data_IF_983704186272
#
_entry.id   IF_983704186272
#
_cell.length_a   1.000
_cell.length_b   1.000
_cell.length_c   1.000
_cell.angle_alpha   90.00
_cell.angle_beta   90.00
_cell.angle_gamma   90.00
#
_symmetry.space_group_name_H-M   'P 1'
#
loop_
_entity.id
_entity.type
_entity.pdbx_description
1 polymer ?
#
# COMPACT_ATOMS: atom_id res chain seq x y z
N UNK A 1 9.70 -27.86 2.52
CA UNK A 1 9.68 -29.33 2.94
C UNK A 1 8.86 -29.26 4.21
N UNK A 2 9.29 -28.22 5.34
CA UNK A 2 8.78 -27.95 6.61
C UNK A 2 7.17 -26.88 6.49
N UNK A 3 7.25 -26.11 5.93
CA UNK A 3 6.52 -25.17 5.46
C UNK A 3 5.49 -25.66 4.77
N UNK A 4 5.10 -26.83 3.67
CA UNK A 4 4.53 -27.73 3.18
C UNK A 4 3.71 -28.66 3.84
N UNK A 5 4.76 -29.45 4.84
CA UNK A 5 4.41 -30.03 5.96
C UNK A 5 3.24 -29.75 6.49
N UNK A 6 3.35 -28.70 7.12
CA UNK A 6 2.28 -28.03 7.74
C UNK A 6 0.94 -27.15 6.82
N UNK A 7 1.16 -27.11 5.98
CA UNK A 7 0.04 -27.10 5.38
C UNK A 7 -0.68 -28.26 4.68
N UNK A 8 -0.14 -29.15 4.72
CA UNK A 8 -0.49 -30.53 4.34
C UNK A 8 -1.17 -30.95 5.76
N UNK A 9 -0.55 -30.57 7.13
CA UNK A 9 -1.26 -30.74 8.21
C UNK A 9 -2.83 -30.36 8.55
N UNK A 10 -2.53 -29.22 7.91
CA UNK A 10 -3.43 -27.91 7.97
C UNK A 10 -5.27 -28.77 7.34
N UNK A 11 -4.55 -29.00 6.07
CA UNK A 11 -5.72 -29.74 4.69
C UNK A 11 -6.28 -31.00 5.33
N UNK A 12 -5.20 -31.80 5.89
CA UNK A 12 -5.47 -33.64 5.57
C UNK A 12 -6.03 -33.40 7.12
N UNK A 13 -5.99 -32.99 8.23
CA UNK A 13 -6.52 -33.51 9.39
C UNK A 13 -7.32 -32.34 10.65
N UNK A 14 -8.30 -33.26 11.33
CA UNK A 14 -9.43 -33.15 11.70
C UNK A 14 -8.89 -32.12 13.08
N UNK A 15 -7.82 -31.58 13.40
CA UNK A 15 -7.32 -31.20 14.68
C UNK A 15 -6.22 -30.90 14.50
N UNK A 16 -5.63 -29.56 12.86
CA UNK A 16 -4.42 -29.27 12.81
C UNK A 16 -3.57 -28.62 14.24
N UNK A 17 -4.60 -27.77 15.03
CA UNK A 17 -3.78 -26.81 16.10
C UNK A 17 -3.52 -28.29 17.24
N UNK A 18 -3.66 -29.11 17.67
CA UNK A 18 -3.30 -30.16 18.59
C UNK A 18 -2.01 -30.75 18.14
N UNK A 19 -1.88 -31.39 16.34
CA UNK A 19 -1.06 -31.93 16.01
C UNK A 19 0.07 -30.86 15.90
N UNK A 20 0.26 -29.65 15.37
CA UNK A 20 1.27 -28.92 15.35
C UNK A 20 1.60 -28.19 17.01
N UNK A 21 1.08 -28.35 17.86
CA UNK A 21 1.49 -28.13 19.47
C UNK A 21 2.36 -29.37 19.76
N UNK A 22 2.04 -30.48 19.61
CA UNK A 22 2.79 -31.37 19.75
C UNK A 22 3.96 -31.77 19.01
N UNK A 23 3.87 -31.02 17.73
CA UNK A 23 5.35 -30.83 17.00
C UNK A 23 6.10 -30.02 17.23
N UNK A 24 5.67 -28.92 17.68
CA UNK A 24 6.39 -27.56 18.50
C UNK A 24 6.89 -27.53 19.58
N UNK A 25 5.89 -28.68 20.24
CA UNK A 25 6.98 -28.91 21.98
C UNK A 25 7.39 -30.18 21.78
N UNK A 26 7.47 -30.33 21.13
CA UNK A 26 8.43 -31.87 20.95
C UNK A 26 9.85 -31.28 20.09
N UNK A 27 9.63 -30.04 18.93
CA UNK A 27 10.97 -29.38 18.69
C UNK A 27 11.58 -28.66 19.68
N UNK A 28 10.68 -28.06 20.37
CA UNK A 28 11.71 -26.64 21.71
C UNK A 28 11.77 -27.68 22.87
N UNK A 29 11.93 -29.30 23.09
CA UNK A 29 12.69 -29.87 23.28
C UNK A 29 13.62 -30.00 23.29
N UNK A 30 13.73 -30.73 21.80
CA UNK A 30 15.09 -31.05 21.47
C UNK A 30 15.81 -30.11 21.25
N UNK A 31 15.41 -28.49 20.98
CA UNK A 31 16.45 -27.68 20.99
C UNK A 31 16.61 -27.07 22.54
N UNK A 32 16.21 -27.14 23.28
CA UNK A 32 16.42 -27.50 24.68
C UNK A 32 17.77 -28.48 25.03
N UNK A 33 17.60 -29.58 25.00
CA UNK A 33 18.73 -30.93 25.12
C UNK A 33 19.66 -30.46 23.79
N UNK A 34 19.59 -29.54 23.25
CA UNK A 34 20.47 -29.35 21.99
C UNK A 34 21.69 -28.17 22.45
N UNK A 35 20.94 -27.28 23.41
CA UNK A 35 21.65 -26.53 23.94
C UNK A 35 23.66 -26.28 24.57
N UNK A 36 24.11 -25.50 24.38
CA UNK A 36 25.15 -25.46 24.25
C UNK A 36 25.61 -24.82 25.39
N UNK A 37 26.50 -25.53 26.36
CA UNK A 37 26.68 -24.92 27.55
C UNK A 37 27.89 -23.58 27.58
N UNK A 38 27.59 -22.75 27.29
CA UNK A 38 28.57 -21.64 27.66
C UNK A 38 28.88 -20.63 28.87
N UNK A 39 30.06 -21.32 29.26
CA UNK A 39 30.22 -20.71 30.67
C UNK A 39 30.67 -18.89 30.55
N UNK A 40 29.94 -17.81 30.99
CA UNK A 40 30.59 -16.81 30.65
C UNK A 40 30.98 -15.70 31.89
N UNK A 41 31.08 -16.68 33.14
CA UNK A 41 31.83 -16.35 34.57
C UNK A 41 31.55 -18.21 35.55
N UNK A 42 32.35 -17.76 36.12
CA UNK A 42 32.47 -19.11 37.04
C UNK A 42 31.43 -19.56 37.55
N UNK A 43 30.47 -18.91 37.33
CA UNK A 43 29.19 -19.76 38.26
C UNK A 43 28.02 -19.25 37.48
N UNK A 44 27.56 -19.17 36.12
CA UNK A 44 26.85 -19.07 35.72
C UNK A 44 26.52 -20.04 34.46
N UNK A 45 25.68 -21.33 34.53
CA UNK A 45 25.90 -21.37 32.99
C UNK A 45 24.45 -21.16 32.09
N UNK A 46 25.02 -20.43 31.17
CA UNK A 46 24.04 -20.07 29.94
C UNK A 46 23.71 -21.21 29.35
N UNK A 47 23.00 -21.27 28.81
CA UNK A 47 22.28 -22.83 28.14
C UNK A 47 22.32 -21.64 26.67
N UNK A 48 23.01 -21.59 25.53
CA UNK A 48 22.77 -21.11 24.13
C UNK A 48 22.42 -21.77 23.01
N UNK A 49 21.25 -21.52 22.60
CA UNK A 49 20.33 -21.97 21.57
C UNK A 49 21.23 -21.62 20.19
N UNK A 50 21.73 -22.68 19.17
CA UNK A 50 22.36 -22.08 18.28
C UNK A 50 21.36 -21.66 17.49
N UNK A 51 21.84 -20.35 16.88
CA UNK A 51 21.12 -19.29 16.19
C UNK A 51 20.33 -19.98 14.85
N UNK A 52 20.94 -20.89 14.35
CA UNK A 52 20.02 -21.38 13.10
C UNK A 52 19.03 -22.07 13.68
N UNK A 53 18.99 -23.06 14.51
CA UNK A 53 18.30 -24.08 15.03
C UNK A 53 17.03 -22.89 15.51
N UNK A 54 17.13 -21.77 16.81
CA UNK A 54 16.21 -20.77 17.11
C UNK A 54 15.88 -19.84 15.78
N UNK A 55 16.40 -19.84 14.60
CA UNK A 55 15.63 -19.02 13.32
C UNK A 55 14.94 -20.28 12.44
N UNK A 56 14.97 -21.31 12.61
CA UNK A 56 14.35 -22.21 11.94
C UNK A 56 12.74 -22.38 13.36
N UNK A 57 12.94 -22.29 14.13
CA UNK A 57 11.85 -22.93 15.07
C UNK A 57 10.97 -21.27 14.70
N UNK A 58 11.69 -19.92 15.34
CA UNK A 58 10.91 -19.07 14.71
C UNK A 58 10.05 -19.29 13.52
N UNK A 59 10.48 -19.49 12.61
CA UNK A 59 9.76 -19.69 10.76
C UNK A 59 8.91 -20.51 10.93
N UNK A 60 8.87 -21.73 11.89
CA UNK A 60 8.05 -22.75 11.90
C UNK A 60 6.36 -22.16 13.03
N UNK A 61 7.15 -21.10 13.70
CA UNK A 61 5.87 -20.77 14.70
C UNK A 61 5.47 -19.66 14.05
N UNK A 62 5.70 -18.95 13.00
CA UNK A 62 5.13 -18.05 12.07
C UNK A 62 4.44 -18.84 11.10
N UNK A 63 4.82 -19.52 10.31
CA UNK A 63 4.28 -20.52 9.37
C UNK A 63 2.85 -21.11 10.35
N UNK A 64 2.88 -21.91 11.21
CA UNK A 64 1.64 -22.39 11.68
C UNK A 64 0.49 -20.86 11.85
N UNK A 65 1.24 -20.32 12.27
CA UNK A 65 0.01 -19.25 12.94
C UNK A 65 -0.49 -18.49 11.48
N UNK A 66 0.53 -18.26 10.03
CA UNK A 66 -0.17 -18.01 8.88
C UNK A 66 -1.52 -19.10 8.81
N UNK A 67 -0.90 -20.44 8.68
CA UNK A 67 -1.71 -21.45 8.31
C UNK A 67 -3.10 -21.51 9.30
N UNK A 68 -2.94 -21.72 10.83
CA UNK A 68 -4.00 -21.16 11.24
C UNK A 68 -4.98 -20.11 10.70
N UNK A 69 -4.74 -19.28 10.32
CA UNK A 69 -5.61 -18.00 9.83
C UNK A 69 -5.99 -18.57 8.54
N UNK A 70 -5.25 -18.79 7.55
CA UNK A 70 -5.96 -19.36 5.94
C UNK A 70 -6.87 -20.58 6.40
N UNK A 71 -6.61 -21.28 7.32
CA UNK A 71 -7.51 -22.93 7.71
C UNK A 71 -8.83 -22.34 8.00
N UNK A 72 -8.89 -20.99 9.25
CA UNK A 72 -10.04 -20.33 9.40
C UNK A 72 -10.51 -19.47 8.51
N UNK A 73 -10.33 -18.69 7.82
CA UNK A 73 -10.46 -17.59 6.99
C UNK A 73 -11.18 -18.39 5.34
N UNK A 74 -10.91 -19.74 5.30
CA UNK A 74 -11.14 -20.17 4.32
C UNK A 74 -11.76 -21.52 4.00
N UNK A 75 -11.16 -22.55 5.13
CA UNK A 75 -12.05 -23.34 5.44
C UNK A 75 -13.26 -23.49 6.32
N UNK A 76 -13.04 -23.03 7.56
CA UNK A 76 -13.86 -22.78 8.38
C UNK A 76 -15.26 -21.88 8.04
N UNK A 77 -14.96 -21.45 7.39
CA UNK A 77 -15.71 -19.94 6.57
C UNK A 77 -16.53 -20.49 5.77
N UNK A 78 -15.89 -21.35 4.56
CA UNK A 78 -17.33 -22.13 3.78
C UNK A 78 -17.42 -22.88 4.55
N UNK A 79 -17.17 -24.02 4.96
CA UNK A 79 -17.80 -24.70 6.03
C UNK A 79 -18.79 -23.93 6.78
N UNK A 80 -19.02 -23.34 7.89
CA UNK A 80 -19.94 -22.18 8.24
C UNK A 80 -21.35 -21.85 7.54
N UNK A 81 -20.53 -21.57 6.33
CA UNK A 81 -21.36 -20.80 5.19
C UNK A 81 -22.29 -21.86 4.52
N UNK A 82 -21.98 -23.25 4.22
CA UNK A 82 -22.66 -23.73 4.19
C UNK A 82 -23.42 -24.79 5.25
N UNK A 83 -23.44 -24.20 6.04
CA UNK A 83 -24.72 -24.66 7.22
C UNK A 83 -25.41 -23.86 7.67
N UNK A 84 -24.98 -22.11 7.03
CA UNK A 84 -25.83 -21.37 7.61
C UNK A 84 -27.08 -21.44 6.45
N UNK A 85 -26.50 -21.87 5.14
CA UNK A 85 -27.51 -21.80 3.74
C UNK A 85 -28.35 -23.17 4.23
N UNK A 86 -27.67 -24.19 4.87
CA UNK A 86 -28.83 -25.47 4.75
C UNK A 86 -29.27 -25.13 6.09
N UNK A 87 -29.32 -24.29 7.19
CA UNK A 87 -30.31 -23.73 8.04
C UNK A 87 -31.22 -22.92 7.33
N UNK A 88 -30.86 -22.18 6.54
CA UNK A 88 -32.08 -21.35 6.11
C UNK A 88 -33.04 -22.13 4.96
N UNK A 89 -32.69 -22.72 4.34
CA UNK A 89 -33.31 -23.99 3.83
C UNK A 89 -34.43 -24.55 4.69
N UNK A 90 -33.87 -25.49 5.95
CA UNK A 90 -34.98 -26.04 6.82
C UNK A 90 -35.60 -24.76 7.50
N UNK A 91 -35.40 -23.76 7.53
CA UNK A 91 -36.47 -22.82 8.13
C UNK A 91 -37.34 -21.87 7.63
N UNK A 92 -36.76 -22.30 5.47
CA UNK A 92 -38.09 -21.54 4.80
C UNK A 92 -38.91 -23.02 4.57
N UNK A 93 -38.73 -23.81 4.88
CA UNK A 93 -39.49 -25.58 4.21
C UNK A 93 -40.16 -26.08 6.08
N UNK A 94 -40.29 -24.77 7.05
CA UNK A 94 -41.16 -24.77 8.08
C UNK A 94 -42.53 -24.12 8.09
N UNK A 95 -43.95 -24.80 7.56
CA UNK A 95 -45.13 -23.89 7.29
C UNK A 95 -45.45 -22.83 8.45
N UNK A 96 -45.26 -21.81 7.74
CA UNK A 96 -46.10 -20.77 9.18
C UNK A 96 -47.46 -21.27 9.27
N UNK A 97 -47.71 -22.48 10.29
CA UNK A 97 -48.84 -22.48 11.55
C UNK A 97 -48.55 -21.76 12.54
N UNK A 98 -49.43 -20.69 12.74
CA UNK A 98 -49.44 -19.45 13.49
C UNK A 98 -49.05 -18.26 13.16
N UNK A 99 -49.88 -17.75 11.86
CA UNK A 99 -50.25 -16.50 12.06
C UNK A 99 -51.41 -16.71 12.64
N UNK A 100 -51.85 -16.37 14.16
CA UNK A 100 -52.94 -15.39 14.76
C UNK A 100 -53.53 -14.39 14.10
N UNK A 101 -55.07 -14.08 13.60
CA UNK A 101 -55.22 -13.01 12.70
C UNK A 101 -55.34 -11.88 13.53
N UNK A 102 -54.62 -10.68 13.16
CA UNK A 102 -54.86 -9.58 13.77
C UNK A 102 -56.46 -9.24 13.58
N UNK A 103 -56.98 -8.74 14.64
CA UNK A 103 -58.68 -8.01 14.90
C UNK A 103 -58.07 -6.50 13.21
N UNK A 104 -59.03 -6.27 12.69
CA UNK A 104 -58.59 -5.04 11.98
C UNK A 104 -59.25 -3.74 12.89
N UNK A 105 -59.21 -2.90 12.90
CA UNK A 105 -59.44 -1.07 12.97
C UNK A 105 -58.66 -0.68 12.05
N UNK A 106 -60.24 -0.33 11.14
CA UNK A 106 -60.36 1.20 10.76
C UNK A 106 -59.09 2.05 9.92
N UNK A 107 -59.51 2.72 8.78
CA UNK A 107 -58.81 2.88 7.91
C UNK A 107 -59.48 4.86 8.04
N UNK A 108 -58.42 5.90 8.08
CA UNK A 108 -58.84 7.15 7.06
C UNK A 108 -57.36 7.89 7.42
N UNK A 109 -56.91 8.79 6.71
CA UNK A 109 -56.36 8.91 5.42
C UNK A 109 -54.97 10.04 5.83
N UNK A 110 -54.17 10.27 4.47
CA UNK A 110 -53.31 10.86 4.32
C UNK A 110 -53.37 12.56 5.06
N UNK A 111 -52.23 12.89 5.82
CA UNK A 111 -51.78 14.27 5.45
C UNK A 111 -49.73 14.19 5.48
N UNK A 112 -49.29 15.06 4.69
CA UNK A 112 -48.06 15.89 4.34
C UNK A 112 -47.78 15.99 5.68
N UNK A 113 -46.24 15.72 6.12
CA UNK A 113 -45.23 16.47 6.61
C UNK A 113 -43.87 15.83 6.73
N UNK A 114 -42.94 16.46 6.28
CA UNK A 114 -41.62 16.88 6.64
C UNK A 114 -41.02 15.87 7.98
N UNK A 115 -40.16 14.90 7.73
CA UNK A 115 -39.29 15.29 9.01
C UNK A 115 -37.69 14.36 7.38
N UNK A 116 -36.85 15.16 8.12
CA UNK A 116 -35.12 15.32 7.97
C UNK A 116 -34.58 14.36 9.43
N UNK A 117 -33.61 13.60 9.34
CA UNK A 117 -33.01 12.57 10.79
C UNK A 117 -33.59 11.60 9.47
N UNK A 118 -32.80 10.62 8.99
CA UNK A 118 -32.38 9.37 8.97
C UNK A 118 -31.37 9.27 9.53
N UNK A 119 -31.99 8.92 10.74
CA UNK A 119 -31.12 8.21 11.51
C UNK A 119 -30.40 6.85 11.74
N UNK A 120 -29.22 6.60 11.70
CA UNK A 120 -28.58 5.60 11.17
C UNK A 120 -29.34 4.05 11.50
N UNK A 121 -30.13 3.35 10.75
CA UNK A 121 -31.01 2.02 10.67
C UNK A 121 -30.07 1.46 10.66
N UNK A 122 -29.59 0.66 11.50
CA UNK A 122 -28.65 -0.34 11.64
C UNK A 122 -29.60 -1.14 10.98
N UNK A 123 -28.53 -1.31 10.14
CA UNK A 123 -29.13 -2.88 9.01
C UNK A 123 -28.63 -4.13 9.98
N UNK A 124 -28.91 -5.01 9.70
CA UNK A 124 -28.67 -6.01 10.80
C UNK A 124 -27.66 -6.52 9.87
N UNK A 125 -26.60 -6.89 10.62
CA UNK A 125 -25.55 -7.20 9.86
C UNK A 125 -26.25 -9.13 9.20
N UNK A 126 -25.36 -9.18 7.95
CA UNK A 126 -25.67 -10.37 7.31
C UNK A 126 -25.10 -11.47 7.98
N UNK A 127 -25.66 -12.43 7.54
CA UNK A 127 -25.38 -14.02 8.39
C UNK A 127 -23.78 -14.14 7.60
N UNK A 128 -23.31 -13.62 6.65
CA UNK A 128 -21.91 -13.79 6.10
C UNK A 128 -21.17 -12.68 7.17
N UNK A 129 -21.75 -11.54 7.51
CA UNK A 129 -20.84 -10.92 8.22
C UNK A 129 -20.58 -11.27 9.68
N UNK A 130 -22.12 -12.13 10.30
CA UNK A 130 -21.88 -12.55 11.59
C UNK A 130 -20.66 -13.88 11.70
N UNK A 131 -20.69 -14.75 10.36
CA UNK A 131 -19.99 -15.82 10.26
C UNK A 131 -18.51 -15.21 10.09
N UNK A 132 -17.73 -14.14 9.66
CA UNK A 132 -17.04 -13.32 9.77
C UNK A 132 -16.69 -13.25 10.75
N UNK A 133 -17.25 -12.51 11.92
CA UNK A 133 -17.39 -12.13 13.14
C UNK A 133 -16.86 -13.25 13.96
N UNK A 134 -17.33 -14.30 14.17
CA UNK A 134 -17.53 -15.44 14.57
C UNK A 134 -15.66 -15.96 14.52
N UNK A 135 -15.06 -15.78 13.17
CA UNK A 135 -13.75 -16.19 12.81
C UNK A 135 -13.27 -15.37 13.67
N UNK A 136 -13.22 -14.21 13.95
CA UNK A 136 -12.54 -13.57 14.15
C UNK A 136 -12.50 -13.44 15.76
N UNK A 137 -13.51 -13.43 16.30
CA UNK A 137 -13.56 -14.04 17.66
C UNK A 137 -12.69 -15.50 17.99
N UNK A 138 -12.87 -16.26 17.02
CA UNK A 138 -11.71 -17.31 17.32
C UNK A 138 -10.30 -17.22 17.64
N UNK A 139 -9.76 -16.56 15.89
CA UNK A 139 -8.51 -15.89 16.29
C UNK A 139 -7.90 -15.31 17.14
N UNK A 140 -8.90 -14.72 17.48
CA UNK A 140 -9.19 -13.48 18.80
C UNK A 140 -8.04 -14.52 20.36
N UNK A 141 -9.33 -15.30 20.52
CA UNK A 141 -9.21 -16.47 21.69
C UNK A 141 -7.62 -17.13 21.55
N UNK A 142 -7.79 -17.77 20.46
CA UNK A 142 -6.62 -18.36 20.39
C UNK A 142 -5.46 -17.90 20.33
N UNK A 143 -5.05 -16.52 19.92
CA UNK A 143 -3.83 -15.73 20.81
C UNK A 143 -3.82 -15.22 22.41
N UNK A 144 -5.16 -15.17 22.84
CA UNK A 144 -5.16 -14.65 24.25
C UNK A 144 -5.21 -15.65 25.03
N UNK A 145 -5.47 -16.47 24.58
CA UNK A 145 -5.65 -17.97 26.07
C UNK A 145 -3.93 -18.44 25.79
N UNK A 146 -3.41 -18.50 27.15
CA UNK A 146 -1.58 -19.04 27.16
C UNK A 146 -2.10 -21.33 27.77
N UNK A 147 -3.16 -21.46 27.45
CA UNK A 147 -3.27 -22.73 26.85
C UNK A 147 -3.00 -23.00 25.61
N UNK A 148 -3.54 -22.10 24.61
CA UNK A 148 -3.66 -22.22 23.45
C UNK A 148 -1.95 -22.08 22.66
N UNK A 149 -1.91 -22.84 21.65
CA UNK A 149 -0.40 -23.00 20.78
C UNK A 149 -0.26 -21.90 20.39
N UNK A 150 -0.98 -21.01 19.87
CA UNK A 150 -0.32 -19.57 19.29
C UNK A 150 -0.02 -18.26 20.60
N UNK A 151 -1.08 -18.26 21.66
CA UNK A 151 -1.18 -17.66 23.02
C UNK A 151 0.39 -18.35 23.78
N UNK A 152 0.80 -19.68 23.70
CA UNK A 152 1.99 -19.82 24.04
C UNK A 152 3.17 -19.73 23.23
N UNK A 153 3.42 -19.71 21.72
CA UNK A 153 4.07 -18.94 20.96
C UNK A 153 4.18 -17.45 20.57
N UNK A 154 3.24 -16.78 20.86
CA UNK A 154 3.35 -15.25 20.80
C UNK A 154 4.43 -14.48 21.70
N UNK A 155 4.68 -14.83 22.20
CA UNK A 155 5.48 -14.16 23.81
C UNK A 155 6.89 -14.31 23.69
N UNK A 156 6.81 -15.98 23.29
CA UNK A 156 8.49 -15.86 22.85
C UNK A 156 8.49 -15.29 21.43
N UNK A 157 8.11 -15.00 20.68
CA UNK A 157 8.47 -14.61 19.16
C UNK A 157 8.83 -13.12 19.68
N UNK A 158 7.84 -12.45 20.48
CA UNK A 158 7.94 -10.75 20.64
C UNK A 158 9.29 -10.86 21.28
N UNK A 159 9.65 -11.45 22.18
CA UNK A 159 10.83 -11.53 23.16
C UNK A 159 12.33 -11.65 21.74
N UNK A 160 11.93 -12.66 20.83
CA UNK A 160 13.19 -12.98 20.36
C UNK A 160 13.11 -11.91 19.05
N UNK A 161 11.89 -11.06 18.98
CA UNK A 161 12.24 -10.08 17.90
C UNK A 161 13.01 -8.93 18.89
N UNK A 162 12.96 -8.39 20.23
CA UNK A 162 12.94 -7.66 20.88
C UNK A 162 14.75 -7.66 21.16
N UNK A 163 15.13 -9.09 21.63
CA UNK A 163 16.79 -9.66 21.60
C UNK A 163 16.98 -9.46 20.34
N UNK A 164 17.04 -10.03 18.93
CA UNK A 164 17.31 -9.71 18.03
C UNK A 164 17.42 -8.28 17.57
N UNK A 165 17.03 -7.34 17.39
CA UNK A 165 17.48 -6.13 17.50
C UNK A 165 18.58 -5.73 18.23
N UNK A 166 18.95 -6.12 19.32
CA UNK A 166 20.34 -5.70 20.44
C UNK A 166 21.15 -6.61 20.39
N UNK A 167 21.37 -7.76 19.62
CA UNK A 167 22.22 -9.28 19.30
C UNK A 167 22.78 -9.15 17.65
N UNK A 168 21.82 -8.38 16.85
CA UNK A 168 22.30 -8.46 15.49
C UNK A 168 22.22 -9.60 14.43
N UNK A 169 21.82 -10.71 15.16
CA UNK A 169 21.91 -11.93 14.57
C UNK A 169 21.33 -11.70 13.40
N UNK A 170 21.14 -12.02 12.19
CA UNK A 170 20.16 -11.68 10.89
C UNK A 170 19.59 -13.04 10.34
N UNK A 171 19.86 -13.91 10.99
CA UNK A 171 18.66 -15.19 10.74
C UNK A 171 17.84 -15.17 11.56
N UNK A 172 18.47 -14.91 12.97
CA UNK A 172 16.92 -14.85 14.42
C UNK A 172 16.04 -13.65 13.72
N UNK A 173 16.52 -12.80 13.28
CA UNK A 173 16.42 -11.52 12.95
C UNK A 173 14.80 -11.36 12.06
N UNK A 174 15.51 -12.02 11.15
CA UNK A 174 14.72 -12.46 9.83
C UNK A 174 13.60 -13.35 10.23
N UNK A 175 14.01 -13.96 10.49
CA UNK A 175 12.91 -15.38 11.13
C UNK A 175 11.88 -14.88 12.36
N UNK A 176 12.10 -13.95 13.31
CA UNK A 176 11.64 -13.11 14.09
C UNK A 176 10.67 -12.36 13.49
N UNK A 177 10.86 -11.51 12.79
CA UNK A 177 10.35 -10.53 12.65
C UNK A 177 9.54 -10.43 11.35
N UNK A 178 9.24 -11.54 10.41
CA UNK A 178 8.13 -12.45 9.25
C UNK A 178 7.51 -13.30 10.31
N UNK A 179 8.09 -13.87 11.43
CA UNK A 179 6.78 -14.44 12.37
C UNK A 179 6.26 -13.87 12.96
N UNK A 180 6.45 -12.59 13.79
CA UNK A 180 5.56 -11.28 14.29
C UNK A 180 4.79 -10.89 13.09
N UNK A 181 5.10 -10.86 12.05
CA UNK A 181 4.20 -10.13 11.09
C UNK A 181 2.91 -11.02 10.74
N UNK A 182 3.19 -12.51 10.68
CA UNK A 182 2.29 -13.61 10.56
C UNK A 182 1.75 -13.63 11.69
N UNK A 183 1.86 -13.24 13.07
CA UNK A 183 0.78 -13.27 14.07
C UNK A 183 0.09 -11.98 14.01
N UNK A 184 0.70 -11.39 13.65
CA UNK A 184 -0.10 -9.65 13.52
C UNK A 184 -1.33 -9.72 12.15
N UNK A 185 -1.31 -11.12 11.49
CA UNK A 185 -2.74 -11.72 10.79
C UNK A 185 -3.29 -11.94 11.23
N UNK A 186 -3.21 -12.93 12.56
CA UNK A 186 -4.01 -13.90 13.30
C UNK A 186 -5.05 -12.61 13.58
N UNK A 187 -4.62 -11.73 14.79
CA UNK A 187 -6.09 -10.83 15.55
C UNK A 187 -5.85 -9.56 15.85
N UNK A 188 -6.57 -8.65 15.30
CA UNK A 188 -6.15 -6.97 14.92
C UNK A 188 -5.26 -6.40 16.36
N UNK A 189 -6.08 -7.41 17.26
CA UNK A 189 -5.42 -6.54 18.67
C UNK A 189 -3.76 -6.92 18.60
N UNK A 190 -3.68 -7.56 18.10
CA UNK A 190 -2.37 -8.75 17.85
C UNK A 190 -1.29 -7.39 16.82
N UNK A 191 -1.89 -7.16 16.16
CA UNK A 191 -1.19 -6.34 15.24
C UNK A 191 -1.42 -4.84 15.76
N UNK A 192 -2.21 -4.48 16.32
CA UNK A 192 -2.35 -2.79 17.02
C UNK A 192 -0.98 -2.68 18.19
N UNK A 193 -1.19 -3.83 19.22
CA UNK A 193 -0.21 -4.01 19.96
C UNK A 193 1.24 -3.63 19.42
N UNK A 194 1.74 -4.74 17.84
CA UNK A 194 2.73 -4.69 17.74
C UNK A 194 3.02 -3.58 16.95
N UNK A 195 2.43 -2.89 16.54
CA UNK A 195 2.61 -1.81 15.24
C UNK A 195 4.01 -1.18 15.37
N UNK A 196 4.35 -1.08 16.61
CA UNK A 196 5.35 0.09 16.71
C UNK A 196 6.69 -0.54 16.74
N UNK A 197 7.14 -2.32 17.44
CA UNK A 197 7.72 -2.73 17.03
C UNK A 197 8.07 -3.31 15.44
N UNK A 198 7.51 -3.81 15.01
CA UNK A 198 7.12 -4.36 13.18
C UNK A 198 8.00 -2.90 13.00
N UNK A 199 6.69 -1.43 12.92
CA UNK A 199 7.70 -0.58 12.53
C UNK A 199 9.22 -0.02 12.66
N UNK A 200 9.73 -0.32 14.29
CA UNK A 200 10.95 -0.30 14.50
C UNK A 200 11.94 -1.35 13.71
N UNK A 201 11.42 -2.41 13.55
CA UNK A 201 12.38 -3.63 12.33
C UNK A 201 12.66 -2.71 11.37
N UNK A 202 11.32 -2.87 10.74
CA UNK A 202 11.24 -2.19 9.09
C UNK A 202 12.29 -1.01 9.36
N UNK A 203 12.39 -0.24 9.98
CA UNK A 203 13.84 0.85 9.91
C UNK A 203 14.57 0.96 9.67
N UNK A 204 14.67 0.07 11.22
CA UNK A 204 16.47 0.06 11.95
C UNK A 204 17.07 -1.49 11.28
N UNK A 205 16.32 -2.42 10.76
CA UNK A 205 17.60 -3.46 10.36
C UNK A 205 18.76 -3.30 9.21
N UNK A 206 19.58 -3.90 9.37
CA UNK A 206 21.08 -3.21 8.56
C UNK A 206 20.50 -3.66 7.42
N UNK A 207 19.66 -5.57 7.70
CA UNK A 207 19.72 -6.26 6.14
C UNK A 207 18.86 -5.46 5.15
N UNK A 208 18.78 -5.49 3.82
CA UNK A 208 17.69 -5.31 2.86
C UNK A 208 16.74 -6.33 2.54
N UNK A 209 17.42 -7.63 3.08
CA UNK A 209 15.86 -8.14 2.42
C UNK A 209 15.09 -8.29 3.44
N UNK A 210 15.72 -7.98 4.60
CA UNK A 210 14.61 -7.73 6.65
C UNK A 210 13.58 -6.72 6.04
N UNK A 211 14.15 -5.68 5.67
CA UNK A 211 13.65 -4.17 5.36
C UNK A 211 12.22 -4.90 4.45
N UNK A 212 12.67 -5.51 2.88
CA UNK A 212 12.10 -5.46 2.32
C UNK A 212 10.63 -6.70 2.38
N UNK A 213 11.28 -7.74 3.54
CA UNK A 213 9.64 -8.97 3.57
C UNK A 213 9.16 -7.77 4.47
N UNK A 214 9.52 -6.98 5.62
CA UNK A 214 8.87 -6.52 5.99
C UNK A 214 7.46 -5.59 5.39
N UNK A 215 8.20 -4.83 4.36
CA UNK A 215 7.28 -3.92 3.80
C UNK A 215 6.42 -4.52 3.09
N UNK A 216 6.58 -5.91 2.33
CA UNK A 216 5.21 -6.56 1.33
C UNK A 216 4.65 -6.61 2.92
N UNK A 217 4.86 -6.88 4.07
CA UNK A 217 4.38 -7.27 5.08
C UNK A 217 3.34 -5.87 5.59
N UNK A 218 3.55 -5.02 5.82
CA UNK A 218 2.64 -4.36 6.09
C UNK A 218 1.69 -4.00 4.97
N UNK A 219 1.88 -4.24 3.33
CA UNK A 219 1.12 -4.64 2.51
C UNK A 219 -0.02 -5.56 3.13
N UNK A 220 0.73 -6.88 3.61
CA UNK A 220 -0.65 -7.34 4.22
C UNK A 220 -1.42 -7.40 5.12
N UNK A 221 -0.91 -6.77 6.44
CA UNK A 221 -1.38 -5.78 7.27
C UNK A 221 -2.17 -5.24 6.84
N UNK A 222 -2.14 -3.95 5.81
CA UNK A 222 -2.47 -3.19 5.13
C UNK A 222 -4.42 -3.59 4.69
N UNK A 223 -4.24 -4.68 4.29
CA UNK A 223 -5.42 -5.76 3.70
C UNK A 223 -6.19 -6.20 4.56
N UNK A 224 -5.79 -6.35 5.70
CA UNK A 224 -6.46 -7.01 7.01
C UNK A 224 -7.10 -6.30 7.78
N UNK A 225 -6.10 -5.30 7.93
CA UNK A 225 -6.51 -4.03 9.51
C UNK A 225 -5.91 -3.05 8.81
N UNK A 226 -7.16 -2.44 7.67
CA UNK A 226 -6.54 -0.97 6.89
C UNK A 226 -6.64 0.32 8.49
N UNK A 227 -7.72 0.65 8.60
CA UNK A 227 -7.62 1.46 10.41
C UNK A 227 -6.26 1.04 10.99
N UNK A 228 -5.61 0.01 11.53
CA UNK A 228 -4.72 0.36 12.11
C UNK A 228 -3.33 0.50 11.83
N UNK A 229 -3.37 -0.36 9.92
CA UNK A 229 -2.03 0.55 8.84
C UNK A 229 -2.16 1.69 8.85
N UNK A 230 -2.82 2.25 8.76
CA UNK A 230 -3.26 3.80 8.10
C UNK A 230 -2.29 4.71 8.58
N UNK A 231 -2.49 4.74 9.58
CA UNK A 231 -1.18 5.74 10.31
C UNK A 231 0.38 5.71 10.23
N UNK A 232 0.73 4.09 10.04
CA UNK A 232 2.19 3.96 9.60
C UNK A 232 2.73 3.70 7.69
N UNK A 233 0.96 3.95 7.06
CA UNK A 233 1.14 4.20 5.73
C UNK A 233 2.70 4.64 5.24
N UNK A 234 2.93 5.97 5.84
CA UNK A 234 3.83 6.72 5.22
C UNK A 234 5.70 6.03 5.19
N UNK A 235 5.77 4.91 6.38
CA UNK A 235 7.19 4.23 6.31
C UNK A 235 7.26 3.39 4.70
N UNK A 236 6.28 2.92 4.18
CA UNK A 236 6.27 2.11 2.94
C UNK A 236 6.99 3.20 2.03
N UNK A 237 6.10 4.54 1.82
CA UNK A 237 6.78 5.73 0.95
C UNK A 237 8.37 5.58 1.37
N UNK A 238 8.83 6.16 2.51
CA UNK A 238 9.89 6.18 2.77
C UNK A 238 10.90 5.13 2.38
N UNK A 239 10.78 3.71 2.00
CA UNK A 239 11.30 2.86 2.03
C UNK A 239 11.54 3.00 0.13
N UNK A 240 10.58 3.75 -0.54
CA UNK A 240 11.44 4.27 -1.73
C UNK A 240 12.53 4.78 -1.82
N UNK A 241 13.54 5.59 -0.90
CA UNK A 241 14.47 6.15 -1.16
C UNK A 241 15.20 5.03 -0.05
N UNK A 242 15.19 3.63 -0.10
CA UNK A 242 16.34 2.66 0.39
C UNK A 242 17.45 2.72 -0.58
N UNK A 243 18.38 2.31 0.01
CA UNK A 243 19.71 2.37 -0.65
C UNK A 243 19.82 1.24 -1.43
N UNK A 244 18.76 0.28 -1.11
CA UNK A 244 19.51 -0.86 -1.71
C UNK A 244 17.94 -1.11 -2.69
N UNK A 245 18.22 -1.37 -4.15
CA UNK A 245 17.11 -1.20 -4.93
C UNK A 245 16.18 -2.40 -4.64
N UNK A 246 16.38 -3.45 -4.25
CA UNK A 246 15.43 -4.92 -3.37
C UNK A 246 14.67 -4.41 -2.73
N UNK A 247 14.73 -3.47 -2.05
CA UNK A 247 13.68 -2.63 -0.79
C UNK A 247 12.75 -1.64 -1.38
N UNK A 248 13.28 -0.88 -2.37
CA UNK A 248 12.76 0.48 -3.24
C UNK A 248 11.61 -0.49 -3.86
N UNK A 249 12.00 -1.54 -5.05
CA UNK A 249 11.09 -2.20 -5.65
C UNK A 249 9.99 -3.09 -4.72
N UNK A 250 10.02 -3.52 -3.65
CA UNK A 250 9.17 -3.90 -2.89
C UNK A 250 8.18 -3.39 -2.29
N UNK A 251 8.60 -1.80 -2.04
CA UNK A 251 7.86 -0.78 -2.08
C UNK A 251 7.15 -0.81 -2.94
N UNK A 252 7.12 -0.44 -4.56
CA UNK A 252 6.44 0.09 -5.23
C UNK A 252 5.41 -0.84 -5.74
N UNK A 253 6.20 -2.24 -5.60
CA UNK A 253 5.01 -3.45 -5.57
C UNK A 253 4.12 -3.36 -4.73
N UNK A 254 4.28 -3.69 -3.44
CA UNK A 254 3.27 -3.08 -2.38
C UNK A 254 2.61 -2.31 -2.52
N UNK A 255 3.14 -0.89 -2.56
CA UNK A 255 2.21 0.20 -3.24
C UNK A 255 1.04 0.73 -4.21
N UNK A 256 1.63 -0.32 -5.33
CA UNK A 256 1.13 -0.39 -6.67
C UNK A 256 -0.22 -1.49 -6.03
N UNK A 257 -0.30 -2.75 -5.28
CA UNK A 257 -1.34 -3.42 -4.85
C UNK A 257 -2.39 -2.47 -4.19
N UNK A 258 -1.58 -2.18 -3.07
CA UNK A 258 -2.45 -1.37 -1.79
C UNK A 258 -2.87 0.12 -2.29
N UNK A 259 -2.90 0.21 -3.68
CA UNK A 259 -3.37 1.83 -4.26
C UNK A 259 -4.52 1.32 -5.55
N UNK A 260 -4.15 0.50 -6.26
CA UNK A 260 -5.04 -0.11 -7.04
C UNK A 260 -6.14 -0.85 -6.74
N UNK A 261 -6.17 -1.68 -5.28
CA UNK A 261 -7.38 -2.06 -4.35
C UNK A 261 -8.14 -0.91 -3.62
N UNK A 262 -7.70 0.06 -3.52
CA UNK A 262 -8.41 1.09 -2.62
C UNK A 262 -7.95 1.30 -1.12
N UNK A 263 -6.95 0.27 -0.85
CA UNK A 263 -6.76 0.53 0.26
C UNK A 263 -5.84 1.59 0.98
N UNK A 264 -5.00 2.34 -0.16
CA UNK A 264 -4.11 3.32 0.48
C UNK A 264 -4.51 4.15 -0.84
N UNK A 265 -4.85 5.51 -0.44
CA UNK A 265 -5.57 6.85 -1.00
C UNK A 265 -4.22 7.04 -1.84
N UNK A 266 -4.10 7.76 -3.41
CA UNK A 266 -2.95 8.69 -3.63
C UNK A 266 -2.86 9.80 -3.05
N UNK A 267 -2.12 10.15 -2.09
CA UNK A 267 -1.30 10.95 -1.14
C UNK A 267 -0.35 11.83 -1.87
N UNK A 268 -0.11 12.88 -1.70
CA UNK A 268 1.28 13.95 -2.31
C UNK A 268 2.50 12.78 -1.83
N UNK A 269 2.79 11.97 -0.90
CA UNK A 269 3.99 10.78 -0.81
C UNK A 269 4.32 10.13 -2.47
N UNK A 270 3.33 9.83 -3.51
CA UNK A 270 2.99 9.22 -4.78
C UNK A 270 3.95 9.87 -5.48
N UNK A 271 4.93 11.43 -5.18
CA UNK A 271 5.67 12.15 -6.01
C UNK A 271 6.98 11.17 -5.59
N UNK A 272 6.86 10.20 -4.61
CA UNK A 272 8.32 9.56 -4.23
C UNK A 272 8.51 8.63 -5.24
N UNK A 273 7.46 8.24 -5.29
CA UNK A 273 7.47 6.83 -5.88
C UNK A 273 7.52 7.32 -7.65
N UNK A 274 6.90 8.58 -8.06
CA UNK A 274 7.43 9.12 -9.61
C UNK A 274 9.07 9.45 -9.91
N UNK A 275 9.71 9.59 -8.43
CA UNK A 275 11.26 9.73 -8.73
C UNK A 275 12.11 8.49 -9.42
N UNK A 276 11.28 6.95 -8.66
CA UNK A 276 11.81 6.09 -9.69
C UNK A 276 11.62 5.40 -10.40
N UNK A 277 10.45 6.14 -10.95
CA UNK A 277 10.72 5.80 -12.63
C UNK A 277 12.02 6.40 -13.23
N UNK A 278 13.12 7.20 -12.55
CA UNK A 278 14.09 7.38 -13.19
C UNK A 278 15.44 7.15 -12.61
N UNK A 279 15.14 5.93 -11.66
CA UNK A 279 15.90 4.46 -10.53
C UNK A 279 17.25 4.57 -11.30
N UNK A 280 18.26 4.23 -10.74
CA UNK A 280 19.57 3.77 -11.84
C UNK A 280 19.45 2.02 -11.45
N UNK A 281 18.77 1.48 -11.11
CA UNK A 281 18.01 0.13 -11.17
C UNK A 281 16.63 -0.23 -12.05
N UNK A 282 17.41 -0.76 -12.97
CA UNK A 282 16.15 -0.91 -14.27
C UNK A 282 14.78 -1.67 -13.46
N UNK A 283 15.13 -2.53 -13.05
CA UNK A 283 13.97 -3.29 -11.97
C UNK A 283 12.69 -2.37 -10.90
N UNK A 284 13.99 -1.49 -10.27
CA UNK A 284 12.82 -0.26 -9.80
C UNK A 284 12.43 0.16 -10.98
N UNK A 285 12.89 0.68 -12.25
CA UNK A 285 12.91 1.87 -12.83
C UNK A 285 11.18 1.14 -13.37
N UNK A 286 11.25 0.21 -14.11
CA UNK A 286 9.92 -0.47 -14.54
C UNK A 286 9.04 -0.97 -14.10
N UNK A 287 9.23 -1.51 -12.62
CA UNK A 287 8.24 -1.30 -11.34
C UNK A 287 7.21 0.12 -11.24
N UNK A 288 8.58 0.93 -11.41
CA UNK A 288 7.41 2.65 -11.11
C UNK A 288 6.94 2.80 -12.38
N UNK A 289 7.48 2.50 -13.82
CA UNK A 289 6.43 3.27 -14.84
C UNK A 289 5.40 2.15 -14.72
N UNK A 290 5.85 0.93 -14.59
CA UNK A 290 4.09 -0.01 -14.45
C UNK A 290 2.57 0.97 -13.87
N UNK A 291 3.37 1.15 -12.38
CA UNK A 291 2.82 1.65 -11.43
C UNK A 291 1.88 2.94 -11.98
N UNK A 292 2.35 4.09 -13.27
CA UNK A 292 1.75 5.10 -13.45
C UNK A 292 1.12 4.84 -14.79
N UNK A 293 1.14 3.16 -15.17
CA UNK A 293 0.56 3.29 -16.40
C UNK A 293 -0.74 2.94 -15.76
N UNK A 294 -0.78 2.15 -14.00
CA UNK A 294 -1.94 1.42 -13.90
C UNK A 294 -2.78 2.37 -13.26
N UNK A 295 -2.45 3.45 -13.01
CA UNK A 295 -2.66 4.57 -12.40
C UNK A 295 -3.59 5.44 -13.39
N UNK A 296 -2.97 5.48 -14.69
CA UNK A 296 -3.60 5.98 -15.74
C UNK A 296 -4.46 5.66 -15.96
N UNK A 297 -4.59 4.02 -15.79
CA UNK A 297 -6.52 3.61 -15.75
C UNK A 297 -7.42 3.69 -15.35
N UNK A 298 -7.03 4.58 -13.79
CA UNK A 298 -7.61 4.80 -12.65
C UNK A 298 -8.45 6.48 -12.94
N UNK A 299 -9.03 7.15 -13.53
CA UNK A 299 -9.80 8.22 -13.89
C UNK A 299 -8.72 8.98 -14.28
N UNK A 300 -9.40 10.20 -13.66
CA UNK A 300 -8.07 11.47 -13.53
C UNK A 300 -6.82 11.28 -12.56
N UNK A 301 -6.92 10.44 -12.29
CA UNK A 301 -5.55 10.24 -11.18
C UNK A 301 -4.33 10.90 -11.60
N UNK A 302 -3.93 10.33 -12.61
CA UNK A 302 -2.44 10.75 -13.06
C UNK A 302 -2.57 12.83 -12.93
N UNK A 303 -3.52 13.56 -13.61
CA UNK A 303 -3.78 14.34 -13.82
C UNK A 303 -4.21 15.52 -12.55
N UNK A 304 -4.24 15.01 -11.43
CA UNK A 304 -4.50 15.53 -10.25
C UNK A 304 -3.03 15.44 -9.58
N UNK A 305 -2.18 14.30 -9.70
CA UNK A 305 -1.01 14.24 -9.13
C UNK A 305 0.32 15.34 -9.46
N UNK A 306 0.17 15.39 -10.71
CA UNK A 306 1.22 15.91 -11.88
C UNK A 306 1.65 17.54 -10.77
N UNK A 307 1.07 18.40 -10.30
CA UNK A 307 1.26 19.41 -9.97
C UNK A 307 2.43 19.10 -8.70
N UNK A 308 1.75 17.81 -8.09
CA UNK A 308 2.52 17.47 -6.94
C UNK A 308 4.35 16.96 -7.09
N UNK A 309 3.94 16.25 -8.50
CA UNK A 309 5.19 15.41 -9.14
C UNK A 309 6.05 16.56 -9.47
N UNK A 310 5.60 17.82 -9.71
CA UNK A 310 6.63 18.96 -10.29
C UNK A 310 7.54 19.59 -9.25
N UNK A 311 6.40 20.05 -8.07
CA UNK A 311 7.13 20.45 -7.12
C UNK A 311 7.98 19.26 -6.46
N UNK A 312 7.43 18.40 -6.24
CA UNK A 312 8.47 17.69 -5.47
C UNK A 312 9.55 17.45 -6.50
N UNK A 313 9.94 17.11 -7.55
CA UNK A 313 11.11 16.71 -8.49
C UNK A 313 11.60 18.13 -8.15
N UNK A 314 11.43 19.42 -8.35
CA UNK A 314 11.87 21.06 -8.74
C UNK A 314 12.61 21.61 -7.48
N UNK A 315 11.66 20.39 -6.16
CA UNK A 315 12.63 21.13 -4.94
C UNK A 315 14.20 21.30 -5.21
N UNK A 316 14.83 22.03 -4.84
CA UNK A 316 16.35 22.30 -4.98
C UNK A 316 17.11 21.39 -4.07
N UNK A 317 16.22 21.11 -2.63
CA UNK A 317 16.68 20.10 -2.27
C UNK A 317 16.93 18.78 -2.54
N UNK A 318 16.39 18.72 -3.52
CA UNK A 318 15.76 17.16 -3.71
C UNK A 318 17.13 16.43 -4.61
N UNK A 319 17.94 17.39 -4.97
CA UNK A 319 19.05 16.85 -5.66
C UNK A 319 18.91 16.20 -6.79
N UNK A 320 17.54 16.26 -7.67
CA UNK A 320 17.15 15.65 -8.65
C UNK A 320 17.87 16.05 -10.34
N UNK A 321 18.47 15.49 -10.72
CA UNK A 321 18.93 16.00 -12.26
C UNK A 321 17.90 16.39 -12.79
N UNK A 322 18.14 17.24 -14.05
CA UNK A 322 17.57 17.75 -15.57
C UNK A 322 16.79 16.54 -15.82
N UNK A 323 18.26 15.75 -16.30
CA UNK A 323 17.67 14.36 -17.56
C UNK A 323 17.14 13.68 -16.93
N UNK A 324 16.75 13.49 -15.55
CA UNK A 324 15.82 12.58 -14.53
C UNK A 324 14.65 13.15 -14.24
N UNK A 325 14.49 14.70 -14.39
CA UNK A 325 13.02 15.46 -14.51
C UNK A 325 12.29 14.78 -15.76
N UNK A 326 13.35 15.28 -16.98
CA UNK A 326 12.80 14.58 -18.29
C UNK A 326 12.49 13.25 -18.33
N UNK A 327 13.10 12.54 -18.09
CA UNK A 327 12.55 11.11 -18.60
C UNK A 327 11.39 10.78 -17.46
N UNK A 328 10.96 11.34 -16.30
CA UNK A 328 10.06 11.01 -15.39
C UNK A 328 8.86 11.42 -16.12
N UNK A 329 8.65 13.30 -16.42
CA UNK A 329 7.89 13.90 -16.96
C UNK A 329 7.31 13.17 -18.32
N UNK A 330 8.37 12.77 -19.30
CA UNK A 330 7.62 12.32 -20.44
C UNK A 330 6.91 11.08 -20.09
N UNK A 331 7.23 10.14 -18.98
CA UNK A 331 6.33 9.23 -18.95
C UNK A 331 5.11 9.36 -18.12
N UNK A 332 5.21 10.36 -17.36
CA UNK A 332 3.57 10.85 -16.43
C UNK A 332 2.97 11.33 -17.55
N UNK A 333 3.35 12.40 -18.38
CA UNK A 333 2.59 13.47 -19.36
C UNK A 333 2.03 13.12 -20.35
N UNK A 334 2.10 11.62 -20.81
CA UNK A 334 1.72 10.91 -21.54
C UNK A 334 0.44 10.88 -21.77
N UNK A 335 0.26 10.07 -20.59
CA UNK A 335 -0.99 9.68 -19.99
C UNK A 335 -2.02 10.29 -20.16
N UNK A 336 -1.84 11.82 -20.26
CA UNK A 336 -3.10 13.32 -20.10
C UNK A 336 -3.50 13.37 -21.83
N UNK A 337 -4.02 12.71 -22.11
CA UNK A 337 -4.62 12.60 -23.55
C UNK A 337 -5.64 13.35 -23.68
N UNK A 338 -6.73 13.96 -22.90
CA UNK A 338 -7.98 14.93 -22.76
C UNK A 338 -7.83 16.18 -22.79
N UNK A 339 -8.09 16.69 -23.62
CA UNK A 339 -8.03 17.89 -24.32
C UNK A 339 -8.50 18.90 -23.37
N UNK A 340 -9.55 18.86 -22.55
CA UNK A 340 -10.02 19.30 -21.09
C UNK A 340 -9.07 19.69 -20.37
N UNK A 341 -8.08 18.12 -19.83
CA UNK A 341 -7.45 18.22 -18.62
C UNK A 341 -6.09 18.85 -19.53
N UNK A 342 -5.39 18.52 -20.35
CA UNK A 342 -4.07 19.33 -21.11
C UNK A 342 -4.69 20.99 -20.71
N UNK A 343 -5.88 21.26 -21.27
CA UNK A 343 -5.98 22.89 -20.85
C UNK A 343 -5.99 23.49 -20.07
N UNK A 344 -6.66 22.27 -18.57
CA UNK A 344 -6.35 23.17 -17.66
C UNK A 344 -4.51 22.93 -16.51
N UNK A 345 -4.29 21.63 -17.20
CA UNK A 345 -2.78 21.64 -16.77
C UNK A 345 -2.22 22.76 -17.15
N UNK A 346 -1.95 23.25 -18.27
CA UNK A 346 -1.34 24.56 -18.98
C UNK A 346 -1.80 25.73 -17.91
N UNK A 347 -2.84 25.74 -17.53
CA UNK A 347 -3.53 27.15 -16.71
C UNK A 347 -2.43 26.92 -15.72
N UNK A 348 -2.38 25.87 -14.78
CA UNK A 348 -1.69 25.32 -13.94
C UNK A 348 -0.63 25.90 -13.53
N UNK A 349 -0.07 25.31 -15.13
CA UNK A 349 1.02 25.24 -15.13
C UNK A 349 2.05 26.78 -15.21
N UNK A 350 1.17 27.86 -15.89
CA UNK A 350 1.37 28.92 -16.33
C UNK A 350 1.36 30.04 -14.86
N UNK A 351 -0.05 29.52 -14.03
CA UNK A 351 0.35 30.07 -12.76
C UNK A 351 1.36 29.45 -11.89
N UNK A 352 1.91 28.62 -11.61
CA UNK A 352 3.22 28.45 -11.09
C UNK A 352 4.34 28.61 -11.60
N UNK A 353 4.12 28.80 -13.25
CA UNK A 353 5.42 29.95 -13.55
C UNK A 353 5.36 31.13 -13.04
N UNK A 354 4.38 31.66 -12.96
CA UNK A 354 4.64 33.39 -11.76
C UNK A 354 5.02 33.34 -10.85
N UNK A 355 4.75 32.04 -9.84
CA UNK A 355 5.28 32.03 -8.22
C UNK A 355 6.40 31.90 -8.55
N UNK A 356 7.25 30.83 -9.66
CA UNK A 356 8.09 30.23 -9.49
C UNK A 356 9.49 31.20 -8.89
N UNK A 357 10.36 31.10 -7.61
CA UNK A 357 11.51 31.92 -7.57
C UNK A 357 12.93 31.62 -7.50
N UNK A 358 13.00 30.38 -8.92
CA UNK A 358 14.02 29.93 -9.22
C UNK A 358 14.44 29.62 -11.14
N UNK A 359 15.14 29.40 -11.41
CA UNK A 359 15.44 29.38 -13.11
C UNK A 359 15.36 28.20 -13.25
N UNK A 360 15.85 27.61 -12.52
CA UNK A 360 15.51 25.64 -12.71
C UNK A 360 13.80 25.43 -12.81
N UNK A 361 13.03 25.78 -12.03
CA UNK A 361 11.87 25.65 -12.17
C UNK A 361 11.10 25.81 -13.18
N UNK A 362 11.40 27.42 -13.66
CA UNK A 362 11.53 28.00 -14.92
C UNK A 362 11.45 26.83 -16.29
N UNK A 363 12.84 26.39 -16.15
CA UNK A 363 13.29 25.29 -16.94
C UNK A 363 12.07 24.28 -16.97
N UNK A 364 12.33 23.40 -16.10
CA UNK A 364 11.04 22.41 -15.66
C UNK A 364 9.77 22.63 -16.22
N UNK A 365 9.12 23.56 -15.92
CA UNK A 365 8.00 23.86 -15.99
C UNK A 365 7.71 24.38 -17.74
N UNK A 366 8.51 24.77 -17.81
CA UNK A 366 8.66 25.32 -19.87
C UNK A 366 8.56 23.95 -20.48
N UNK A 367 9.65 22.78 -20.07
CA UNK A 367 9.92 21.64 -20.86
C UNK A 367 9.27 21.09 -20.71
N UNK A 368 7.76 21.00 -19.48
CA UNK A 368 6.59 20.38 -19.11
C UNK A 368 5.40 20.64 -20.21
N UNK A 369 5.70 22.14 -20.59
CA UNK A 369 4.46 22.90 -21.78
C UNK A 369 5.02 22.24 -22.85
N UNK A 370 6.32 21.80 -23.27
CA UNK A 370 6.81 21.52 -24.54
C UNK A 370 6.21 20.21 -24.63
N UNK A 371 6.27 19.54 -24.24
CA UNK A 371 5.92 18.31 -23.94
C UNK A 371 4.16 17.88 -24.45
N UNK A 372 3.36 18.73 -24.04
CA UNK A 372 1.91 18.43 -24.21
C UNK A 372 1.59 18.84 -25.65
N UNK A 373 0.24 18.21 -25.90
CA UNK A 373 0.27 18.48 -27.02
C UNK A 373 -1.03 19.24 -27.30
N UNK A 374 -0.80 20.83 -27.19
CA UNK A 374 -1.38 22.41 -26.86
C UNK A 374 -2.66 22.29 -28.39
N UNK A 375 -3.69 22.91 -28.11
CA UNK A 375 -5.16 23.22 -28.62
C UNK A 375 -5.07 24.72 -28.91
N UNK A 376 -6.22 24.80 -29.71
CA UNK A 376 -6.12 26.62 -30.03
C UNK A 376 -6.25 26.89 -28.44
N UNK A 377 -7.25 26.92 -27.64
CA UNK A 377 -7.46 27.40 -26.61
C UNK A 377 -5.90 27.27 -25.40
N UNK A 378 -4.99 25.93 -25.68
CA UNK A 378 -4.10 26.32 -24.82
C UNK A 378 -3.51 27.36 -25.08
N UNK A 379 -3.30 27.85 -26.38
CA UNK A 379 -2.33 28.94 -27.32
C UNK A 379 -2.86 30.43 -26.62
N UNK A 380 -4.48 30.53 -26.53
CA UNK A 380 -4.66 31.65 -25.71
C UNK A 380 -4.64 31.97 -24.77
N UNK A 381 -4.76 30.89 -24.17
CA UNK A 381 -4.07 30.74 -22.43
C UNK A 381 -2.47 31.26 -21.96
N UNK A 382 -1.56 30.13 -22.97
CA UNK A 382 -0.21 30.92 -22.67
C UNK A 382 -0.28 32.63 -23.03
N UNK A 383 -0.79 33.23 -24.28
CA UNK A 383 -1.16 34.40 -24.50
C UNK A 383 -1.78 35.22 -23.62
N UNK A 384 -2.21 35.14 -22.50
CA UNK A 384 -2.81 35.62 -21.59
C UNK A 384 -1.23 35.96 -20.74
N UNK A 385 -0.12 35.16 -20.29
CA UNK A 385 0.96 35.35 -20.09
C UNK A 385 2.12 35.39 -20.96
N UNK A 386 1.94 35.84 -22.13
CA UNK A 386 3.05 36.13 -22.46
C UNK A 386 4.21 37.24 -22.51
N UNK A 387 3.88 38.32 -21.52
CA UNK A 387 4.74 39.64 -20.84
C UNK A 387 5.75 38.53 -19.81
N UNK A 388 5.25 37.20 -19.10
CA UNK A 388 6.34 36.74 -18.51
C UNK A 388 7.24 35.91 -19.54
N UNK A 389 6.12 35.20 -20.43
CA UNK A 389 7.57 34.85 -21.42
C UNK A 389 8.32 35.63 -22.37
N UNK A 390 7.91 36.63 -22.47
CA UNK A 390 9.03 37.59 -23.85
C UNK A 390 10.27 38.32 -22.28
N UNK A 391 9.76 38.43 -21.04
CA UNK A 391 11.12 38.72 -20.40
C UNK A 391 12.09 37.42 -20.05
N UNK A 392 11.17 36.73 -19.98
CA UNK A 392 11.90 35.05 -20.00
C UNK A 392 12.61 34.32 -21.24
N UNK A 393 12.91 34.70 -21.99
CA UNK A 393 13.11 34.52 -23.22
C UNK A 393 14.54 35.11 -23.98
N UNK A 394 15.22 35.70 -23.12
CA UNK A 394 16.71 35.86 -22.92
C UNK A 394 17.52 34.71 -22.49
N UNK A 395 16.40 33.71 -22.11
CA UNK A 395 17.14 31.91 -21.62
C UNK A 395 17.59 31.20 -22.70
N UNK A 396 18.23 30.81 -23.33
CA UNK A 396 18.81 29.87 -23.87
C UNK A 396 18.07 28.72 -24.66
N UNK A 397 17.23 27.96 -23.10
CA UNK A 397 17.14 27.02 -23.04
C UNK A 397 15.71 26.86 -22.57
N UNK A 398 14.76 28.32 -22.13
CA UNK A 398 13.12 28.70 -22.45
C UNK A 398 12.99 29.00 -23.88
N UNK A 399 13.74 29.56 -24.22
CA UNK A 399 14.13 29.89 -25.74
C UNK A 399 13.63 28.64 -27.19
N UNK A 400 14.40 27.66 -26.83
CA UNK A 400 14.77 26.06 -27.16
C UNK A 400 13.56 25.07 -26.70
N UNK A 401 12.81 25.55 -25.50
CA UNK A 401 11.50 24.48 -25.49
C UNK A 401 9.96 25.12 -25.81
N UNK A 402 10.78 26.81 -25.83
CA UNK A 402 9.07 28.07 -26.21
C UNK A 402 8.91 27.56 -28.00
N UNK A 403 10.39 27.36 -28.40
CA UNK A 403 10.07 27.02 -29.89
C UNK A 403 9.70 25.70 -30.24
N UNK A 404 10.25 24.85 -29.72
CA UNK A 404 9.93 23.57 -29.60
C UNK A 404 8.06 23.26 -29.27
N UNK A 405 7.37 23.89 -28.44
CA UNK A 405 6.43 24.53 -28.45
C UNK A 405 5.48 24.73 -29.75
N UNK A 406 5.95 25.98 -30.60
CA UNK A 406 6.00 26.25 -31.55
C UNK A 406 5.72 24.86 -32.71
N UNK A 407 6.79 24.46 -32.37
CA UNK A 407 7.17 23.46 -33.18
C UNK A 407 6.14 21.59 -33.40
N UNK A 408 5.88 21.48 -31.97
CA UNK A 408 4.76 20.51 -31.74
C UNK A 408 3.77 20.93 -32.12
N UNK A 409 2.78 21.88 -32.70
CA UNK A 409 1.51 22.23 -32.43
C UNK A 409 0.89 21.44 -33.63
N UNK A 410 0.08 20.66 -33.29
CA UNK A 410 -0.79 19.64 -34.42
C UNK A 410 -1.23 20.67 -35.66
N UNK A 411 -0.87 20.37 -36.90
CA UNK A 411 -1.47 21.26 -38.08
C UNK A 411 -2.45 20.81 -38.22
N UNK A 412 -3.33 20.20 -37.58
CA UNK A 412 -4.38 19.79 -37.77
C UNK A 412 -5.98 20.41 -37.88
N UNK A 413 -5.91 21.77 -37.84
CA UNK A 413 -6.85 22.71 -36.94
C UNK A 413 -6.49 24.06 -37.85
N UNK A 414 -7.46 24.51 -38.72
CA UNK A 414 -7.04 25.84 -39.21
C UNK A 414 -7.04 27.26 -37.93
N UNK A 415 -7.85 26.79 -36.73
CA UNK A 415 -8.08 27.95 -36.09
C UNK A 415 -6.60 27.72 -35.04
N UNK A 416 -6.14 26.78 -34.62
CA UNK A 416 -5.10 26.16 -34.25
C UNK A 416 -3.64 27.12 -34.73
N UNK A 417 -3.65 26.97 -36.07
CA UNK A 417 -3.03 27.30 -37.11
C UNK A 417 -2.38 28.68 -36.76
N UNK A 418 -3.65 29.74 -36.65
CA UNK A 418 -3.77 31.25 -36.25
C UNK A 418 -3.32 31.65 -35.26
N UNK A 419 -3.79 30.79 -34.07
CA UNK A 419 -3.34 31.03 -33.05
C UNK A 419 -1.79 31.08 -32.43
N UNK A 420 -1.86 29.82 -33.17
CA UNK A 420 -0.12 29.51 -33.33
C UNK A 420 0.99 31.01 -34.02
N UNK A 421 0.20 31.09 -34.67
CA UNK A 421 0.79 32.05 -35.91
C UNK A 421 0.87 33.47 -35.09
N UNK A 422 -0.44 33.90 -34.00
CA UNK A 422 0.18 34.73 -33.42
C UNK A 422 0.48 34.80 -32.06
N UNK A 423 1.07 33.29 -31.59
CA UNK A 423 2.19 32.94 -30.44
C UNK A 423 3.20 33.35 -30.94
N UNK A 424 3.85 33.14 -31.99
CA UNK A 424 4.83 32.96 -32.75
C UNK A 424 5.36 34.74 -32.84
N UNK A 425 4.85 35.50 -33.53
CA UNK A 425 4.58 37.18 -33.58
C UNK A 425 4.19 37.51 -32.40
N UNK A 426 4.22 37.46 -31.28
CA UNK A 426 3.75 37.83 -30.36
C UNK A 426 5.55 38.04 -29.88
N UNK A 427 5.86 36.72 -29.40
CA UNK A 427 7.17 36.05 -28.66
C UNK A 427 8.46 36.40 -29.93
N UNK A 428 8.21 36.95 -30.88
CA UNK A 428 8.93 37.15 -31.39
C UNK A 428 9.92 36.10 -32.63
N UNK A 429 9.56 34.83 -32.47
CA UNK A 429 10.33 33.25 -33.26
C UNK A 429 9.68 32.80 -34.14
#
# INVERSE_FOLDING_TARGET
MADEAICTIFVMIDKPTVLCAEICAKIASLISENSVLTTVLPNSELFEIPNMLLARFLSLCGHVALQYVMYLKLDIFAYLRKQEMQRRRRRSSIPKIFSTPKPGFLSTPKSLSRKKHESYRLVPPTDEETTYEQILDMCSKEVKDDTTLLGMLLPFVKEKCLWSLRHHDKEVQAAAALALAKFMLVSEQVCEENMQLFATITEKSPESYIRANMVIAMGDLCTSYPNIVEPWTSQIYQRLRDPESSVREAAIITLTHLILYDFVRVKSLISEAAKCIADSDAGVSSVAMYLFEELSKKGNVIYNIIPDVISSLSDPKSGFSEESFQIVMKHILQYVEKEKLVEGLVEKLCCRFTDSSTEVQLHELTFCLSILTLNDKCYTKLMEFKNLLKERMSDPVIMKYITNISANAKKNDAKTATELEIFRKELGI
#
